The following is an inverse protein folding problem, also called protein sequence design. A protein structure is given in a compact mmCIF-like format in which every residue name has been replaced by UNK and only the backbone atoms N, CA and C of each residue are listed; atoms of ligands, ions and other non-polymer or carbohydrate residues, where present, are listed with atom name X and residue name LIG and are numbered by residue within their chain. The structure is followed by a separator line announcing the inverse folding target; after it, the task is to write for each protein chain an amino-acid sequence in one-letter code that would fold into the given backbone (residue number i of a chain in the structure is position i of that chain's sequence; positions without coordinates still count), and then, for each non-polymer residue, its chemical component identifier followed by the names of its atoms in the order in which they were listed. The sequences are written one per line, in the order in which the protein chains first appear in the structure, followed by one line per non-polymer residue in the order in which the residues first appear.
data_IF_258375233958
#
_entry.id   IF_258375233958
#
_cell.length_a   1.000
_cell.length_b   1.000
_cell.length_c   1.000
_cell.angle_alpha   90.00
_cell.angle_beta   90.00
_cell.angle_gamma   90.00
#
_symmetry.space_group_name_H-M   'P 1'
#
loop_
_entity.id
_entity.type
_entity.pdbx_description
1 polymer ?
#
# COMPACT_ATOMS: atom_id res chain seq x y z
N UNK A 1 -9.94 -5.58 30.47
CA UNK A 1 -9.95 -4.45 29.58
C UNK A 1 -8.33 -4.54 28.78
N UNK A 2 -8.59 -4.31 27.48
CA UNK A 2 -7.06 -4.58 26.96
C UNK A 2 -6.89 -3.13 27.60
N UNK A 3 -5.42 -2.94 27.11
CA UNK A 3 -4.64 -1.72 27.35
C UNK A 3 -4.63 -1.33 25.64
N UNK A 4 -4.29 0.22 25.52
CA UNK A 4 -4.26 0.38 24.20
C UNK A 4 -3.43 -0.02 23.14
N UNK A 5 -2.41 -0.40 23.97
CA UNK A 5 -1.58 -1.02 23.15
C UNK A 5 -1.99 -2.23 23.05
N UNK A 6 -2.13 -3.40 23.97
CA UNK A 6 -3.10 -4.79 23.37
C UNK A 6 -4.35 -4.68 22.33
N UNK A 7 -4.90 -3.59 22.43
CA UNK A 7 -5.97 -3.06 21.19
C UNK A 7 -5.29 -2.58 19.78
N UNK A 8 -4.64 -1.93 20.02
CA UNK A 8 -3.53 -1.64 18.36
C UNK A 8 -3.12 -2.76 17.97
N UNK A 9 -2.44 -3.51 18.98
CA UNK A 9 -2.11 -4.87 18.37
C UNK A 9 -3.12 -5.58 17.61
N UNK A 10 -3.87 -5.60 18.68
CA UNK A 10 -5.21 -6.61 17.72
C UNK A 10 -5.66 -6.02 16.00
N UNK A 11 -5.86 -4.70 16.05
CA UNK A 11 -6.29 -3.90 14.98
C UNK A 11 -5.06 -3.93 13.85
N UNK A 12 -3.72 -4.00 14.21
CA UNK A 12 -2.92 -4.35 13.73
C UNK A 12 -2.78 -5.92 13.02
N UNK A 13 -2.98 -6.78 13.75
CA UNK A 13 -3.01 -8.45 13.20
C UNK A 13 -4.17 -8.45 12.25
N UNK A 14 -5.89 -7.65 12.70
CA UNK A 14 -6.75 -8.08 11.95
C UNK A 14 -6.54 -7.38 10.41
N UNK A 15 -6.06 -6.02 10.35
CA UNK A 15 -5.52 -5.36 9.06
C UNK A 15 -4.63 -6.36 8.81
N UNK A 16 -3.44 -7.04 8.91
CA UNK A 16 -2.42 -7.56 8.17
C UNK A 16 -3.33 -8.73 7.35
N UNK A 17 -4.26 -9.41 8.45
CA UNK A 17 -4.88 -10.52 7.87
C UNK A 17 -5.87 -10.22 6.50
N UNK A 18 -6.31 -9.27 6.55
CA UNK A 18 -7.05 -8.30 5.79
C UNK A 18 -6.59 -7.93 4.69
N UNK A 19 -5.35 -7.45 4.85
CA UNK A 19 -4.33 -7.22 3.35
C UNK A 19 -4.27 -8.57 2.95
N UNK A 20 -3.65 -9.67 3.59
CA UNK A 20 -3.45 -10.56 3.13
C UNK A 20 -4.28 -11.32 2.00
N UNK A 21 -5.31 -11.00 2.64
CA UNK A 21 -6.62 -11.62 1.94
C UNK A 21 -7.05 -10.79 0.32
N UNK A 22 -6.50 -9.34 0.81
CA UNK A 22 -7.08 -9.12 -0.20
C UNK A 22 -5.81 -8.93 -1.35
N UNK A 23 -4.68 -9.40 -1.07
CA UNK A 23 -3.41 -10.19 -1.89
C UNK A 23 -4.11 -11.39 -2.77
N UNK A 24 -4.23 -12.31 -1.90
CA UNK A 24 -4.83 -13.74 -2.38
C UNK A 24 -5.88 -13.38 -3.33
N UNK A 25 -6.93 -12.46 -3.26
CA UNK A 25 -7.83 -12.41 -3.93
C UNK A 25 -8.10 -11.11 -5.40
N UNK A 26 -6.93 -10.87 -5.21
CA UNK A 26 -6.47 -9.55 -6.06
C UNK A 26 -7.49 -8.28 -5.88
N UNK A 27 -7.92 -7.90 -4.80
CA UNK A 27 -9.22 -7.28 -4.37
C UNK A 27 -8.89 -6.21 -3.52
N UNK A 28 -8.36 -5.08 -3.69
CA UNK A 28 -7.64 -4.20 -2.78
C UNK A 28 -8.52 -3.06 -2.06
N UNK A 29 -9.42 -3.39 -2.19
CA UNK A 29 -10.76 -2.75 -1.88
C UNK A 29 -11.48 -3.17 -0.06
N UNK A 30 -10.88 -4.63 -0.11
CA UNK A 30 -11.48 -4.79 0.67
C UNK A 30 -10.39 -4.53 1.90
N UNK A 31 -8.99 -4.22 1.87
CA UNK A 31 -8.43 -3.79 2.91
C UNK A 31 -9.19 -2.15 2.88
N UNK A 32 -9.20 -1.68 2.30
CA UNK A 32 -9.22 -0.32 2.33
C UNK A 32 -10.60 0.09 3.00
N UNK A 33 -11.71 -0.71 2.89
CA UNK A 33 -13.14 -0.97 3.31
C UNK A 33 -13.08 -1.27 4.84
N UNK A 34 -12.02 -1.98 5.38
CA UNK A 34 -12.14 -3.01 6.72
C UNK A 34 -11.23 -2.04 7.41
N UNK A 35 -10.44 -0.83 7.30
CA UNK A 35 -9.74 0.16 7.05
C UNK A 35 -10.55 1.52 7.76
N UNK A 36 -11.55 1.42 7.05
CA UNK A 36 -12.44 2.53 7.37
C UNK A 36 -13.50 1.76 8.37
N UNK A 37 -13.62 0.54 8.15
CA UNK A 37 -14.79 -0.19 9.06
C UNK A 37 -13.99 -0.01 10.71
N UNK A 38 -12.78 -0.23 10.88
CA UNK A 38 -11.99 0.18 11.59
C UNK A 38 -11.87 1.12 12.34
N UNK A 39 -12.44 2.43 11.37
CA UNK A 39 -12.07 4.04 12.01
C UNK A 39 -10.57 4.57 11.39
N UNK A 40 -9.88 4.23 10.49
CA UNK A 40 -9.19 4.72 10.02
C UNK A 40 -9.35 5.88 8.96
N UNK A 41 -8.89 7.33 9.03
CA UNK A 41 -9.22 7.79 8.20
C UNK A 41 -8.07 8.08 7.59
N UNK A 42 -9.09 8.36 5.84
CA UNK A 42 -8.22 8.17 4.81
C UNK A 42 -7.59 9.74 4.47
N UNK A 43 -6.52 10.20 4.28
CA UNK A 43 -6.00 11.14 3.42
C UNK A 43 -5.03 10.87 2.00
N UNK A 44 -4.97 11.13 1.24
CA UNK A 44 -5.00 11.33 -0.35
C UNK A 44 -3.58 11.63 -0.30
N UNK A 45 -2.54 11.20 -0.57
CA UNK A 45 -0.86 11.49 -0.77
C UNK A 45 -0.73 11.09 -2.22
N UNK A 46 -1.32 11.18 -3.21
CA UNK A 46 -1.28 10.96 -4.58
C UNK A 46 -0.22 11.72 -4.86
N UNK A 47 1.10 11.35 -5.34
CA UNK A 47 1.99 12.31 -6.31
C UNK A 47 1.83 11.58 -8.13
N UNK A 48 2.58 12.41 -8.51
CA UNK A 48 2.71 12.90 -9.83
C UNK A 48 3.28 11.79 -10.77
N UNK A 49 3.67 10.45 -10.01
CA UNK A 49 4.10 9.02 -10.61
C UNK A 49 3.59 8.29 -9.82
N UNK A 50 2.70 7.91 -9.10
CA UNK A 50 1.98 6.77 -8.20
C UNK A 50 0.53 7.53 -7.25
N UNK A 51 -0.59 6.73 -7.63
CA UNK A 51 -1.61 6.73 -6.61
C UNK A 51 -1.19 6.22 -5.35
N UNK A 52 -0.82 7.28 -4.04
CA UNK A 52 -0.83 6.55 -2.80
C UNK A 52 -1.82 7.05 -2.12
N UNK A 53 -2.41 5.82 -0.99
CA UNK A 53 -3.13 6.25 -0.22
C UNK A 53 -2.67 6.18 1.37
N UNK A 54 -2.94 7.03 1.78
CA UNK A 54 -2.47 6.75 3.28
C UNK A 54 -4.13 6.91 3.88
N UNK A 55 -3.87 5.60 5.02
CA UNK A 55 -4.94 5.34 6.28
C UNK A 55 -4.46 5.60 7.35
N UNK A 56 -4.83 6.50 8.60
CA UNK A 56 -4.16 6.56 9.78
C UNK A 56 -5.47 6.72 10.83
N UNK A 57 -4.74 5.70 11.98
CA UNK A 57 -5.60 5.64 13.36
C UNK A 57 -4.43 5.75 14.16
N UNK A 58 -5.35 7.03 15.05
CA UNK A 58 -4.99 7.55 16.48
C UNK A 58 -5.90 6.69 17.45
N UNK A 59 -5.49 5.69 18.17
CA UNK A 59 -5.68 5.32 19.31
C UNK A 59 -5.89 6.34 20.74
N UNK A 60 -4.29 6.26 20.94
CA UNK A 60 -4.25 7.63 21.75
C UNK A 60 -3.22 8.54 21.24
N UNK A 61 -2.55 9.56 22.61
CA UNK A 61 -1.76 10.83 21.81
C UNK A 61 -0.32 9.83 21.64
N UNK A 62 0.03 8.73 21.84
CA UNK A 62 1.16 8.49 21.50
C UNK A 62 1.14 6.72 20.83
N UNK A 63 -0.43 6.65 20.44
CA UNK A 63 -0.51 5.37 19.68
C UNK A 63 -1.44 5.35 18.31
N UNK A 64 -0.31 5.25 17.21
CA UNK A 64 -0.72 5.44 15.78
C UNK A 64 -0.32 4.31 15.21
N UNK A 65 -1.85 3.86 14.10
CA UNK A 65 -1.15 2.70 13.46
C UNK A 65 -1.68 3.69 11.92
N UNK A 66 -0.03 3.16 10.61
CA UNK A 66 -0.68 3.91 9.34
C UNK A 66 -0.52 3.06 8.35
N UNK A 67 -1.45 2.74 7.47
CA UNK A 67 -1.62 2.17 6.71
C UNK A 67 -1.30 2.66 5.49
N UNK A 68 -0.04 2.55 4.59
CA UNK A 68 0.02 2.86 3.49
C UNK A 68 -0.35 1.89 2.24
N UNK A 69 -0.77 2.25 1.00
CA UNK A 69 -1.31 1.81 -0.06
C UNK A 69 -0.14 2.57 -1.46
N UNK A 70 0.64 2.30 -2.12
CA UNK A 70 1.02 2.84 -3.20
C UNK A 70 0.57 1.59 -4.46
N UNK A 71 -0.57 2.18 -5.42
CA UNK A 71 -0.69 1.68 -6.88
C UNK A 71 0.08 2.24 -7.73
N UNK A 72 0.56 1.23 -8.69
CA UNK A 72 1.81 1.73 -10.19
C UNK A 72 1.02 2.31 -11.06
N UNK A 73 -0.61 1.49 -10.81
CA UNK A 73 -1.73 2.05 -11.76
C UNK A 73 -2.16 3.94 -11.42
N UNK A 74 -2.07 4.53 -12.68
CA UNK A 74 -2.35 5.69 -12.42
C UNK A 74 -4.30 5.50 -13.26
N UNK A 75 -4.75 4.52 -12.68
CA UNK A 75 -6.37 4.82 -13.05
C UNK A 75 -7.01 4.78 -11.64
N UNK A 76 -8.08 6.05 -11.75
CA UNK A 76 -9.11 6.12 -11.20
C UNK A 76 -9.99 4.84 -10.72
N UNK A 77 -9.80 3.70 -12.14
CA UNK A 77 -10.39 2.70 -11.54
C UNK A 77 -9.66 1.53 -10.64
N UNK A 78 -10.01 1.04 -9.64
CA UNK A 78 -9.34 0.18 -8.39
C UNK A 78 -9.53 -1.42 -8.85
N UNK A 79 -9.47 -1.44 -10.47
CA UNK A 79 -10.00 -2.54 -11.00
C UNK A 79 -8.89 -3.60 -11.70
N UNK A 80 -7.34 -2.90 -12.14
CA UNK A 80 -6.43 -4.03 -12.58
C UNK A 80 -5.14 -4.16 -11.37
N UNK A 81 -5.01 -5.62 -11.61
CA UNK A 81 -4.54 -6.39 -11.09
C UNK A 81 -2.55 -6.17 -10.15
N UNK A 82 -2.29 -5.50 -11.07
CA UNK A 82 -0.66 -5.49 -10.97
C UNK A 82 0.09 -4.33 -10.54
N UNK A 83 0.44 -4.48 -8.99
CA UNK A 83 1.43 -3.60 -8.54
C UNK A 83 0.79 -3.13 -7.40
N UNK A 84 0.06 -3.84 -6.05
CA UNK A 84 -0.16 -3.10 -5.06
C UNK A 84 1.33 -3.12 -4.20
N UNK A 85 1.69 -2.22 -3.51
CA UNK A 85 2.37 -2.50 -2.14
C UNK A 85 1.58 -1.72 -0.93
N UNK A 86 1.55 -2.41 -0.25
CA UNK A 86 0.81 -2.16 1.19
C UNK A 86 2.12 -2.27 2.64
N UNK A 87 1.71 -1.01 3.59
CA UNK A 87 2.96 -1.25 4.54
C UNK A 87 1.89 -0.77 5.96
N UNK A 88 1.42 -1.46 6.31
CA UNK A 88 1.12 -1.58 7.96
C UNK A 88 1.87 -1.15 9.18
N UNK A 89 1.88 -0.13 9.75
CA UNK A 89 2.62 0.03 10.90
C UNK A 89 2.08 0.42 11.71
N UNK A 90 2.93 -0.35 12.97
CA UNK A 90 1.75 0.24 14.44
C UNK A 90 3.45 1.40 14.88
N UNK A 91 2.96 2.45 15.95
CA UNK A 91 4.22 3.57 16.42
C UNK A 91 3.69 3.73 18.12
N UNK A 92 4.63 3.42 18.56
CA UNK A 92 4.25 4.51 19.95
C UNK A 92 5.45 5.40 20.14
N UNK A 93 4.64 6.74 20.47
CA UNK A 93 5.52 8.12 20.64
C UNK A 93 6.46 7.79 18.97
N UNK A 94 7.96 8.09 19.33
CA UNK A 94 8.70 8.05 17.71
C UNK A 94 9.13 6.51 18.03
N UNK A 95 8.69 5.82 18.57
CA UNK A 95 9.02 4.23 18.21
C UNK A 95 8.20 3.48 17.57
N UNK A 96 8.83 2.54 16.69
CA UNK A 96 8.46 2.21 15.64
C UNK A 96 8.10 0.67 16.27
N UNK A 97 6.92 -0.11 16.85
CA UNK A 97 6.84 -1.21 17.07
C UNK A 97 6.68 -2.37 16.44
N UNK A 98 5.63 -2.10 15.05
CA UNK A 98 5.63 -3.41 14.48
C UNK A 98 5.26 -2.44 12.83
N UNK A 99 6.27 -3.62 11.98
CA UNK A 99 6.04 -3.00 10.77
C UNK A 99 5.50 -4.72 9.78
N UNK A 100 4.56 -4.52 8.84
CA UNK A 100 4.29 -5.57 8.14
C UNK A 100 4.09 -4.85 6.60
N UNK A 101 4.37 -5.73 5.42
CA UNK A 101 4.73 -5.20 4.04
C UNK A 101 4.32 -6.60 3.43
N UNK A 102 3.12 -6.75 2.38
CA UNK A 102 2.78 -7.72 1.54
C UNK A 102 3.92 -8.14 0.82
N UNK A 103 4.09 -9.47 0.75
CA UNK A 103 5.35 -10.40 -0.19
C UNK A 103 4.12 -9.29 -1.98
N UNK A 104 5.33 -8.23 -2.09
CA UNK A 104 4.95 -7.84 -4.05
C UNK A 104 6.33 -8.23 -4.34
N UNK A 105 6.01 -8.54 -5.70
CA UNK A 105 7.57 -8.96 -5.92
C UNK A 105 7.29 -7.91 -7.52
N UNK A 106 7.94 -6.68 -7.06
CA UNK A 106 8.18 -5.51 -8.44
C UNK A 106 9.10 -6.51 -9.67
N UNK A 107 7.73 -6.67 -10.77
CA UNK A 107 8.09 -6.88 -12.00
C UNK A 107 9.41 -5.88 -12.32
N UNK A 108 10.46 -6.30 -13.22
CA UNK A 108 11.82 -5.27 -13.26
C UNK A 108 11.03 -5.02 -14.44
N UNK A 109 10.94 -3.53 -14.53
CA UNK A 109 10.35 -2.69 -15.59
C UNK A 109 10.98 -3.63 -17.24
N UNK A 110 10.44 -3.89 -18.08
CA UNK A 110 10.78 -4.28 -19.23
C UNK A 110 11.93 -3.21 -19.76
N UNK A 111 13.32 -3.98 -19.27
CA UNK A 111 14.02 -3.41 -19.99
C UNK A 111 14.22 -2.76 -21.40
N UNK A 112 13.82 -1.76 -21.64
CA UNK A 112 13.42 -0.88 -22.65
C UNK A 112 14.32 -1.16 -23.60
N UNK A 113 13.68 -1.95 -25.01
CA UNK A 113 14.72 -2.69 -25.89
C UNK A 113 14.92 -1.57 -26.75
N UNK A 114 16.79 -1.28 -26.96
CA UNK A 114 16.82 -0.10 -27.83
C UNK A 114 16.31 -0.39 -29.16
N UNK A 115 15.71 0.98 -29.03
CA UNK A 115 14.91 1.22 -30.61
C UNK A 115 15.84 1.41 -31.62
N UNK A 116 16.07 0.09 -32.67
CA UNK A 116 16.82 -0.70 -33.51
C UNK A 116 16.02 0.92 -34.40
N UNK A 117 16.88 1.98 -34.49
CA UNK A 117 16.81 2.89 -35.44
C UNK A 117 17.34 2.13 -36.47
N UNK A 118 16.05 1.85 -37.43
CA UNK A 118 16.25 1.67 -39.20
C UNK A 118 17.41 2.64 -39.41
N UNK A 119 18.74 2.39 -39.49
CA UNK A 119 19.34 3.11 -40.27
C UNK A 119 19.00 3.85 -41.92
N UNK A 120 18.86 4.79 -41.73
CA UNK A 120 18.53 4.81 -43.60
C UNK A 120 20.18 4.76 -44.45
N UNK A 121 20.22 3.68 -45.01
CA UNK A 121 21.17 3.76 -45.55
C UNK A 121 21.38 4.30 -47.09
N UNK A 122 21.74 5.51 -46.60
CA UNK A 122 21.65 6.73 -48.13
C UNK A 122 23.15 6.07 -49.13
N UNK A 123 22.77 5.25 -49.98
CA UNK A 123 23.90 5.22 -51.09
C UNK A 123 23.73 6.31 -51.66
N UNK A 124 25.69 6.68 -52.31
CA UNK A 124 25.73 7.42 -53.12
C UNK A 124 26.16 6.88 -54.11
#
# INVERSE_FOLDING_TARGET
MLTSIEFANEVFEELRVSIDQACKERYWFIACRNARVLGFSQTDVSCGAAYGQCFELQIEPDIYLSLTYKSMECTETLTSSDVTRFELTLKHGDELIKVYQNEFEEAPLPIARPVRHRGYSATI
#
